data_IF_414994633866
#
_entry.id   IF_414994633866
#
_cell.length_a   1.000
_cell.length_b   1.000
_cell.length_c   1.000
_cell.angle_alpha   90.00
_cell.angle_beta   90.00
_cell.angle_gamma   90.00
#
_symmetry.space_group_name_H-M   'P 1'
#
loop_
_entity.id
_entity.type
_entity.pdbx_description
1 polymer ?
#
# COMPACT_ATOMS: atom_id res chain seq x y z
N UNK A 1 32.81 52.15 1.82
CA UNK A 1 33.06 51.67 3.09
C UNK A 1 34.14 51.30 3.18
N UNK A 2 35.30 50.76 2.97
CA UNK A 2 36.12 49.80 3.23
C UNK A 2 36.65 49.28 4.68
N UNK A 3 36.62 47.79 4.60
CA UNK A 3 36.72 47.06 6.04
C UNK A 3 37.85 46.46 5.87
N UNK A 4 38.57 47.00 6.22
CA UNK A 4 40.77 46.38 6.23
C UNK A 4 40.52 44.89 7.15
N UNK A 5 41.22 43.74 6.19
CA UNK A 5 41.75 42.53 7.25
C UNK A 5 42.79 43.03 7.74
N UNK A 6 42.45 41.43 8.80
CA UNK A 6 43.61 41.59 10.43
C UNK A 6 43.89 39.99 10.32
N UNK A 7 44.63 39.66 9.87
CA UNK A 7 44.82 37.81 10.38
C UNK A 7 45.99 38.16 11.48
N UNK A 8 45.70 37.63 12.27
CA UNK A 8 46.88 37.41 13.27
C UNK A 8 47.69 35.35 13.16
N UNK A 9 48.49 35.92 13.13
CA UNK A 9 49.29 34.45 13.25
C UNK A 9 49.61 33.72 14.48
N UNK A 10 49.50 33.02 15.22
CA UNK A 10 50.23 32.05 16.06
C UNK A 10 50.54 30.77 15.60
N UNK A 11 51.66 30.72 15.39
CA UNK A 11 52.36 29.31 15.30
C UNK A 11 52.68 28.75 17.09
N UNK A 12 52.61 28.07 17.27
CA UNK A 12 53.15 27.31 18.01
C UNK A 12 53.85 25.78 18.04
N UNK A 13 54.77 24.88 18.26
CA UNK A 13 55.35 23.95 18.09
C UNK A 13 55.04 22.55 19.05
N UNK A 14 54.85 21.94 18.93
CA UNK A 14 55.27 20.59 19.51
C UNK A 14 54.80 19.64 20.11
N UNK A 15 55.58 18.20 19.75
CA UNK A 15 55.46 17.06 20.33
C UNK A 15 54.54 16.02 19.30
N UNK A 16 55.45 15.20 18.71
CA UNK A 16 55.16 13.83 18.20
C UNK A 16 54.92 12.94 19.44
N UNK A 17 53.89 12.52 19.63
CA UNK A 17 53.46 11.38 20.19
C UNK A 17 52.96 9.94 19.42
N UNK A 18 53.49 9.32 18.62
CA UNK A 18 53.27 7.79 18.49
C UNK A 18 52.36 6.85 18.99
N UNK A 19 51.17 6.96 19.46
CA UNK A 19 50.39 5.49 19.61
C UNK A 19 50.67 4.99 19.23
N UNK A 20 50.50 3.70 18.99
CA UNK A 20 50.55 2.58 18.05
C UNK A 20 49.19 1.59 18.53
N UNK A 21 48.18 2.55 18.48
CA UNK A 21 46.64 1.63 18.58
C UNK A 21 46.92 -0.12 17.94
N UNK A 22 46.96 -1.13 18.43
CA UNK A 22 46.61 -2.24 18.04
C UNK A 22 44.85 -2.05 17.53
N UNK A 23 44.83 -2.72 16.25
CA UNK A 23 43.55 -2.88 16.29
C UNK A 23 43.24 -4.89 15.97
N UNK A 24 42.45 -4.71 17.45
CA UNK A 24 41.77 -5.78 17.54
C UNK A 24 40.57 -6.04 16.89
N UNK A 25 40.74 -7.04 15.66
CA UNK A 25 40.20 -7.48 14.72
C UNK A 25 39.13 -8.96 15.63
N UNK A 26 38.46 -8.30 16.03
CA UNK A 26 37.20 -8.76 16.66
C UNK A 26 36.05 -9.72 15.89
N UNK A 27 36.75 -10.92 15.44
CA UNK A 27 35.64 -12.18 14.77
C UNK A 27 34.24 -11.24 15.17
N UNK A 28 33.08 -10.49 14.35
CA UNK A 28 32.05 -10.41 14.84
C UNK A 28 31.44 -11.93 13.99
N UNK A 29 30.62 -12.46 14.79
CA UNK A 29 30.08 -13.80 14.35
C UNK A 29 28.95 -13.37 13.68
N UNK A 30 29.18 -13.74 11.93
CA UNK A 30 27.12 -13.48 12.33
C UNK A 30 26.30 -13.70 12.87
N UNK A 31 25.15 -12.79 13.27
CA UNK A 31 24.26 -13.13 13.72
C UNK A 31 23.35 -14.30 12.92
N UNK A 32 23.41 -15.60 13.24
CA UNK A 32 22.21 -15.89 12.62
C UNK A 32 20.53 -15.55 12.88
N UNK A 33 20.29 -14.98 11.32
CA UNK A 33 18.95 -14.57 11.72
C UNK A 33 18.42 -16.11 11.34
N UNK A 34 18.37 -17.27 12.18
CA UNK A 34 17.09 -18.25 12.14
C UNK A 34 16.02 -17.15 11.67
N UNK A 35 15.14 -17.12 11.10
CA UNK A 35 13.87 -17.37 10.91
C UNK A 35 13.16 -18.49 10.81
N UNK A 36 12.76 -19.11 11.85
CA UNK A 36 12.82 -20.38 12.07
C UNK A 36 10.57 -19.97 11.89
N UNK A 37 10.00 -19.74 11.05
CA UNK A 37 8.93 -19.56 10.46
C UNK A 37 7.90 -20.76 10.31
N UNK A 38 8.65 -22.18 10.62
CA UNK A 38 7.85 -23.34 10.41
C UNK A 38 7.48 -23.82 11.79
N UNK A 39 8.06 -23.14 13.12
CA UNK A 39 7.09 -23.84 14.33
C UNK A 39 5.76 -24.08 14.66
N UNK A 40 5.29 -25.22 14.10
CA UNK A 40 3.60 -25.67 14.26
C UNK A 40 3.79 -24.74 15.91
N UNK A 41 2.96 -23.99 16.37
CA UNK A 41 2.89 -24.07 17.23
C UNK A 41 1.88 -25.14 18.04
N UNK A 42 1.84 -26.01 18.61
CA UNK A 42 0.65 -27.19 19.15
C UNK A 42 -0.44 -25.93 20.05
N UNK A 43 -1.63 -25.74 19.40
CA UNK A 43 -2.64 -25.04 19.43
C UNK A 43 -3.36 -25.71 21.13
N UNK A 44 -2.96 -26.94 21.34
CA UNK A 44 -3.68 -27.96 22.39
C UNK A 44 -3.22 -27.39 24.10
N UNK A 45 -1.91 -26.48 23.54
CA UNK A 45 -1.25 -26.04 24.99
C UNK A 45 -1.62 -24.64 25.30
N UNK A 46 -2.88 -23.89 24.80
CA UNK A 46 -3.27 -22.42 24.59
C UNK A 46 -4.15 -22.33 25.60
N UNK A 47 -5.02 -21.61 26.16
CA UNK A 47 -6.14 -21.22 26.64
C UNK A 47 -7.57 -21.61 26.02
N UNK A 48 -8.42 -22.51 26.28
CA UNK A 48 -9.18 -23.20 25.60
C UNK A 48 -9.82 -21.95 24.96
N UNK A 49 -9.94 -20.40 25.19
CA UNK A 49 -11.22 -19.60 24.89
C UNK A 49 -10.49 -19.07 22.98
N UNK A 50 -8.45 -18.97 23.43
CA UNK A 50 -7.55 -18.54 22.47
C UNK A 50 -7.77 -19.70 21.65
N UNK A 51 -7.88 -21.21 21.85
CA UNK A 51 -7.67 -22.50 21.00
C UNK A 51 -8.94 -22.49 20.17
N UNK A 52 -10.62 -21.97 20.84
CA UNK A 52 -11.28 -21.90 20.08
C UNK A 52 -11.39 -20.57 18.91
N UNK A 53 -11.11 -19.75 19.56
CA UNK A 53 -10.89 -18.21 19.11
C UNK A 53 -10.41 -18.28 17.47
N UNK A 54 -9.32 -18.75 17.77
CA UNK A 54 -7.94 -19.11 17.18
C UNK A 54 -8.86 -19.89 15.57
N UNK A 55 -9.19 -21.15 16.29
CA UNK A 55 -9.69 -21.88 15.31
C UNK A 55 -10.89 -21.41 14.31
N UNK A 56 -11.78 -20.34 15.14
CA UNK A 56 -12.55 -19.97 14.33
C UNK A 56 -12.20 -18.88 13.06
N UNK A 57 -11.54 -17.77 13.76
CA UNK A 57 -10.64 -16.83 13.03
C UNK A 57 -10.27 -17.03 11.66
N UNK A 58 -9.42 -18.71 12.28
CA UNK A 58 -8.64 -19.40 11.26
C UNK A 58 -9.39 -19.65 9.89
N UNK A 59 -10.33 -20.18 10.11
CA UNK A 59 -11.63 -20.76 8.91
C UNK A 59 -11.84 -19.65 8.48
N UNK A 60 -11.90 -18.47 8.72
CA UNK A 60 -12.32 -17.04 7.92
C UNK A 60 -11.69 -16.22 7.16
N UNK A 61 -10.39 -16.07 7.98
CA UNK A 61 -9.64 -14.93 7.34
C UNK A 61 -8.04 -15.91 6.59
N UNK A 62 -7.81 -16.25 7.57
CA UNK A 62 -6.27 -16.99 7.12
C UNK A 62 -5.38 -15.81 7.52
N UNK A 63 -3.85 -16.31 7.62
CA UNK A 63 -2.48 -15.99 7.83
C UNK A 63 -2.57 -15.05 6.77
N UNK A 64 -1.95 -14.01 6.72
CA UNK A 64 -1.63 -13.23 5.10
C UNK A 64 -0.24 -14.15 4.49
N UNK A 65 -0.23 -14.03 3.55
CA UNK A 65 0.98 -14.76 2.90
C UNK A 65 1.71 -14.00 2.59
N UNK A 66 3.22 -14.33 2.87
CA UNK A 66 4.21 -13.49 2.15
C UNK A 66 5.10 -13.41 1.53
N UNK A 67 4.41 -13.61 0.46
CA UNK A 67 4.70 -13.70 -0.74
C UNK A 67 3.62 -13.43 -1.68
N UNK A 68 3.37 -12.64 -2.62
CA UNK A 68 2.43 -12.67 -4.09
C UNK A 68 2.90 -12.51 -5.12
N UNK A 69 3.11 -14.07 -5.45
CA UNK A 69 3.50 -14.46 -6.72
C UNK A 69 2.71 -14.08 -7.99
N UNK A 70 2.94 -13.82 -9.45
CA UNK A 70 2.17 -14.07 -10.31
C UNK A 70 2.77 -14.64 -11.07
N UNK A 71 2.37 -15.85 -12.18
CA UNK A 71 3.06 -16.63 -13.14
C UNK A 71 3.52 -15.53 -14.38
N UNK A 72 2.91 -15.10 -14.63
CA UNK A 72 2.94 -14.08 -15.89
C UNK A 72 3.96 -12.96 -15.96
N UNK A 73 4.63 -12.70 -14.36
CA UNK A 73 4.93 -11.33 -14.08
C UNK A 73 6.14 -11.74 -13.28
N UNK A 74 7.12 -12.59 -13.62
CA UNK A 74 7.58 -13.38 -12.25
C UNK A 74 9.18 -12.48 -12.14
N UNK A 75 8.87 -11.81 -10.55
CA UNK A 75 10.03 -10.96 -10.07
C UNK A 75 11.52 -11.71 -9.86
N UNK A 76 12.22 -10.35 -9.94
CA UNK A 76 13.55 -10.78 -9.95
C UNK A 76 13.68 -9.61 -9.31
N UNK A 77 15.36 -9.56 -8.55
CA UNK A 77 15.47 -8.30 -7.87
C UNK A 77 15.60 -7.03 -8.64
N UNK A 78 16.65 -6.77 -9.47
CA UNK A 78 16.56 -5.86 -10.99
C UNK A 78 14.85 -5.64 -11.17
N UNK A 79 14.02 -6.23 -11.39
CA UNK A 79 12.91 -5.94 -11.47
C UNK A 79 12.08 -4.95 -10.56
N UNK A 80 12.34 -5.56 -9.49
CA UNK A 80 11.55 -5.02 -8.19
C UNK A 80 11.74 -3.21 -7.45
N UNK A 81 13.77 -3.15 -8.00
CA UNK A 81 14.45 -2.03 -7.78
C UNK A 81 14.19 -1.28 -8.64
N UNK A 82 13.91 -1.57 -10.25
CA UNK A 82 13.44 -0.76 -11.21
C UNK A 82 12.26 -0.37 -10.88
N UNK A 83 10.96 -1.35 -10.51
CA UNK A 83 9.57 -0.76 -10.14
C UNK A 83 9.92 0.56 -8.82
N UNK A 84 10.45 -0.22 -8.04
CA UNK A 84 10.75 0.95 -6.92
C UNK A 84 10.87 2.26 -7.21
N UNK A 85 12.00 2.25 -8.10
CA UNK A 85 12.32 3.68 -8.78
C UNK A 85 11.57 4.55 -10.16
N UNK A 86 10.71 3.73 -10.26
CA UNK A 86 9.55 3.89 -11.53
C UNK A 86 8.12 4.45 -10.74
N UNK A 87 7.74 3.59 -9.39
CA UNK A 87 6.86 3.87 -8.96
C UNK A 87 7.01 5.70 -8.03
N UNK A 88 8.20 6.00 -7.56
CA UNK A 88 8.45 7.22 -7.03
C UNK A 88 9.12 8.15 -8.17
N UNK A 89 9.24 8.16 -9.26
CA UNK A 89 9.61 8.43 -10.53
C UNK A 89 8.29 9.47 -11.30
N UNK A 90 8.43 11.01 -10.37
CA UNK A 90 7.56 12.34 -10.84
C UNK A 90 7.87 12.36 -12.26
N UNK A 91 8.74 11.63 -13.33
CA UNK A 91 8.66 12.25 -14.37
C UNK A 91 7.42 11.24 -15.64
N UNK A 92 7.20 10.57 -14.87
CA UNK A 92 5.96 9.53 -15.37
C UNK A 92 4.75 10.16 -15.22
N UNK A 93 4.50 11.57 -15.01
CA UNK A 93 3.46 12.71 -15.34
C UNK A 93 4.31 13.33 -16.02
N UNK A 94 2.91 13.95 -16.67
CA UNK A 94 2.98 15.33 -17.52
C UNK A 94 3.67 16.42 -17.31
N UNK A 95 3.37 17.00 -16.05
CA UNK A 95 3.91 17.78 -14.91
C UNK A 95 5.54 17.82 -14.59
N UNK A 96 5.84 16.57 -14.20
CA UNK A 96 7.04 16.03 -13.58
C UNK A 96 7.03 16.07 -12.30
N UNK A 97 6.09 16.21 -12.00
CA UNK A 97 5.62 16.41 -10.42
C UNK A 97 4.51 15.40 -9.74
N UNK A 98 3.74 14.49 -10.13
CA UNK A 98 3.21 13.38 -9.46
C UNK A 98 3.78 12.15 -10.10
N UNK A 99 4.32 11.07 -8.84
CA UNK A 99 4.57 9.56 -9.32
C UNK A 99 2.97 9.00 -8.16
N UNK A 100 3.27 7.83 -8.33
CA UNK A 100 2.40 6.51 -7.87
C UNK A 100 2.50 7.09 -6.23
N UNK A 101 3.64 7.22 -5.72
CA UNK A 101 3.77 7.57 -4.45
C UNK A 101 3.35 8.96 -4.04
N UNK A 102 2.80 10.15 -5.15
CA UNK A 102 1.89 11.09 -4.78
C UNK A 102 0.71 11.16 -3.86
N UNK A 103 0.23 9.94 -4.63
CA UNK A 103 -1.46 9.56 -4.17
C UNK A 103 -1.17 7.81 -3.16
N UNK A 104 -0.42 7.39 -3.18
CA UNK A 104 -0.18 6.23 -2.68
C UNK A 104 1.27 6.20 -1.94
N UNK A 105 1.17 7.33 -0.77
CA UNK A 105 2.42 7.37 0.00
C UNK A 105 2.39 6.29 0.99
N UNK A 106 3.77 5.76 0.67
CA UNK A 106 4.02 4.47 1.58
C UNK A 106 4.38 4.69 3.49
N UNK A 107 4.76 6.00 3.25
CA UNK A 107 5.25 7.03 4.78
C UNK A 107 3.82 6.71 5.45
N UNK A 108 3.30 7.19 4.70
CA UNK A 108 1.46 7.13 4.85
C UNK A 108 0.47 5.66 4.86
N UNK A 109 1.10 4.29 4.91
CA UNK A 109 0.19 3.23 4.61
C UNK A 109 -0.48 3.36 3.29
N UNK A 110 0.06 3.41 2.48
CA UNK A 110 -0.06 3.48 0.92
C UNK A 110 -0.68 4.61 0.43
N UNK A 111 -1.18 5.67 1.22
CA UNK A 111 -2.15 6.73 0.78
C UNK A 111 -2.24 7.98 1.13
N UNK A 112 -2.61 8.71 0.48
CA UNK A 112 -2.33 10.44 0.75
C UNK A 112 -3.34 11.19 1.73
N UNK A 113 -4.53 10.35 2.39
CA UNK A 113 -4.94 10.50 3.67
C UNK A 113 -5.96 11.76 3.02
N UNK A 114 -6.13 11.96 1.58
CA UNK A 114 -6.97 12.95 0.96
C UNK A 114 -8.43 12.40 0.70
N UNK A 115 -9.71 12.96 0.81
CA UNK A 115 -11.23 12.54 0.29
C UNK A 115 -10.34 11.74 -1.30
N UNK A 116 -10.11 12.87 -2.21
CA UNK A 116 -10.03 11.99 -3.40
C UNK A 116 -8.31 13.18 -3.84
N UNK A 117 -7.18 12.26 -4.20
CA UNK A 117 -6.67 12.63 -4.38
C UNK A 117 -5.94 14.18 -5.85
N UNK A 118 -5.12 14.46 -5.49
CA UNK A 118 -4.36 16.31 -6.40
C UNK A 118 -3.85 15.41 -7.77
N UNK A 119 -4.38 15.65 -9.07
CA UNK A 119 -3.82 14.93 -10.49
C UNK A 119 -3.20 16.59 -11.01
N UNK A 120 -2.90 15.60 -11.95
CA UNK A 120 -2.54 17.11 -13.15
C UNK A 120 -3.26 18.53 -13.01
N UNK A 121 -2.71 19.29 -12.96
CA UNK A 121 -3.38 20.84 -13.32
C UNK A 121 -4.54 21.16 -11.89
N UNK A 122 -3.86 20.03 -11.05
CA UNK A 122 -4.92 20.32 -9.82
C UNK A 122 -6.37 19.57 -9.64
N UNK A 123 -6.71 18.98 -10.91
CA UNK A 123 -7.79 18.43 -10.58
C UNK A 123 -7.89 17.60 -9.63
N UNK A 124 -8.85 17.34 -9.03
CA UNK A 124 -9.09 16.32 -7.84
C UNK A 124 -9.67 14.88 -8.75
N UNK A 125 -9.54 13.53 -7.81
CA UNK A 125 -10.02 12.60 -8.00
C UNK A 125 -11.88 12.12 -8.11
N UNK A 126 -12.15 11.26 -8.49
CA UNK A 126 -13.18 11.10 -8.57
C UNK A 126 -13.33 10.08 -7.21
N UNK A 127 -12.41 9.07 -6.59
CA UNK A 127 -12.53 8.77 -5.98
C UNK A 127 -11.18 8.33 -4.72
N UNK A 128 -11.67 7.57 -3.52
CA UNK A 128 -10.81 8.59 -2.84
C UNK A 128 -9.51 7.09 -2.93
N UNK A 129 -8.08 7.52 -2.80
CA UNK A 129 -7.35 6.50 -3.26
C UNK A 129 -6.98 5.27 -2.38
N UNK A 130 -6.94 4.48 -2.16
CA UNK A 130 -6.79 3.12 -1.72
C UNK A 130 -5.47 2.64 -1.71
N UNK A 131 -5.35 1.82 -0.47
CA UNK A 131 -3.61 1.66 -0.15
C UNK A 131 -3.31 0.89 -0.97
N UNK A 132 -1.84 0.70 -1.29
CA UNK A 132 -1.19 -0.69 -2.25
C UNK A 132 -0.94 -1.58 -1.20
N UNK A 133 -0.69 -1.46 0.13
CA UNK A 133 -0.25 -2.04 0.58
C UNK A 133 -1.17 -3.35 0.83
N UNK A 134 -0.34 -4.66 0.44
CA UNK A 134 -1.66 -5.76 0.44
C UNK A 134 -2.15 -6.08 -0.92
N UNK A 135 -2.37 -5.04 -1.43
CA UNK A 135 -3.16 -4.93 -2.95
C UNK A 135 -2.86 -6.40 -3.91
N UNK A 136 -1.64 -6.56 -3.96
CA UNK A 136 -1.44 -7.86 -4.97
C UNK A 136 -1.87 -8.97 -4.80
N UNK A 137 -2.85 -9.14 -3.44
CA UNK A 137 -3.76 -10.34 -2.87
C UNK A 137 -4.94 -10.38 -3.59
N UNK A 138 -5.47 -8.84 -3.96
CA UNK A 138 -6.85 -8.89 -4.25
C UNK A 138 -6.99 -9.30 -5.46
N UNK A 139 -8.63 -10.12 -5.68
CA UNK A 139 -8.91 -10.36 -6.96
C UNK A 139 -9.20 -9.59 -8.30
N UNK A 140 -9.05 -8.26 -8.28
CA UNK A 140 -9.04 -7.13 -8.88
C UNK A 140 -8.66 -5.86 -8.26
N UNK A 141 -7.97 -4.55 -8.96
CA UNK A 141 -7.80 -3.23 -8.95
C UNK A 141 -8.71 -2.22 -8.97
N UNK A 142 -8.85 -1.10 -8.25
CA UNK A 142 -9.75 0.17 -8.15
C UNK A 142 -11.20 -0.86 -7.37
N UNK A 143 -11.90 0.61 -7.30
CA UNK A 143 -12.88 0.53 -6.42
C UNK A 143 -14.12 -0.38 -7.02
N UNK A 144 -14.09 -0.06 -8.33
CA UNK A 144 -14.77 -0.56 -9.50
C UNK A 144 -14.45 -2.03 -10.12
N UNK A 145 -13.45 -2.36 -9.83
CA UNK A 145 -12.63 -3.94 -10.10
C UNK A 145 -12.25 -3.84 -11.69
N UNK A 146 -11.68 -2.91 -12.26
CA UNK A 146 -12.01 -2.49 -13.92
C UNK A 146 -10.55 -2.75 -14.20
N UNK A 147 -9.51 -3.22 -13.42
CA UNK A 147 -8.20 -4.15 -13.75
C UNK A 147 -8.01 -5.17 -12.90
N UNK A 148 -7.52 -6.12 -13.53
CA UNK A 148 -7.28 -7.48 -13.34
C UNK A 148 -6.16 -8.14 -12.13
N UNK A 149 -5.40 -6.93 -12.40
CA UNK A 149 -3.64 -7.44 -11.18
C UNK A 149 -3.33 -5.30 -10.78
N UNK A 150 -1.88 -6.05 -10.16
CA UNK A 150 -0.94 -3.82 -10.03
C UNK A 150 -0.54 -4.05 -11.24
N UNK A 151 -0.02 -5.08 -11.98
CA UNK A 151 0.27 -4.60 -13.23
C UNK A 151 -0.90 -3.89 -14.18
N UNK A 152 -1.51 -4.96 -14.22
CA UNK A 152 -2.73 -3.84 -15.32
C UNK A 152 -3.37 -2.51 -14.43
N UNK A 153 -3.31 -1.73 -13.62
CA UNK A 153 -3.95 -1.11 -12.75
C UNK A 153 -2.46 -0.04 -12.72
N UNK A 154 -1.39 -0.61 -12.89
CA UNK A 154 -0.52 0.56 -12.54
C UNK A 154 -0.22 1.42 -14.03
N UNK A 155 -0.61 1.09 -15.52
CA UNK A 155 -1.11 1.65 -16.85
C UNK A 155 -2.03 2.61 -16.56
N UNK A 156 -2.97 2.24 -16.01
CA UNK A 156 -4.33 3.34 -16.04
C UNK A 156 -3.84 5.12 -15.64
N UNK A 157 -3.29 5.12 -14.29
CA UNK A 157 -3.46 6.46 -13.64
C UNK A 157 -1.82 7.28 -14.42
N UNK A 158 -1.07 6.35 -15.39
CA UNK A 158 -0.05 7.21 -16.06
C UNK A 158 -0.80 7.98 -17.25
N UNK A 159 -1.72 7.48 -17.92
CA UNK A 159 -2.17 8.27 -19.17
C UNK A 159 -3.13 9.06 -18.99
N UNK A 160 -4.10 9.08 -17.72
CA UNK A 160 -5.14 9.16 -16.94
C UNK A 160 -5.23 10.86 -17.15
N UNK A 161 -5.72 11.49 -17.77
CA UNK A 161 -5.52 12.99 -17.80
C UNK A 161 -6.09 13.80 -16.62
N UNK A 162 -6.90 13.15 -16.02
CA UNK A 162 -7.31 13.81 -14.30
C UNK A 162 -5.68 13.08 -12.96
N UNK A 163 -5.01 12.41 -13.85
CA UNK A 163 -3.92 11.53 -12.60
C UNK A 163 -2.56 12.12 -13.46
N UNK A 164 -1.45 11.53 -13.97
CA UNK A 164 -0.20 11.92 -14.47
C UNK A 164 -0.49 12.20 -15.43
N UNK A 165 -1.42 12.19 -16.59
CA UNK A 165 -1.61 12.97 -17.80
C UNK A 165 -0.50 12.67 -19.13
N UNK A 166 0.20 11.41 -19.19
CA UNK A 166 0.62 11.03 -20.22
C UNK A 166 -0.02 11.40 -21.28
N UNK A 167 0.22 11.89 -22.42
CA UNK A 167 -0.75 11.52 -23.83
C UNK A 167 -0.91 10.04 -24.52
N UNK A 168 0.29 9.53 -24.46
CA UNK A 168 0.27 7.92 -25.32
C UNK A 168 1.07 7.08 -24.31
N UNK A 169 1.19 5.69 -24.35
CA UNK A 169 2.17 4.72 -23.82
C UNK A 169 3.31 5.00 -25.24
N UNK A 170 3.77 5.41 -25.93
CA UNK A 170 4.85 5.62 -26.16
C UNK A 170 5.69 6.75 -26.08
N UNK A 171 4.41 8.23 -25.77
CA UNK A 171 5.43 8.88 -25.20
C UNK A 171 5.98 9.40 -23.73
N UNK A 172 5.47 8.42 -22.90
CA UNK A 172 5.94 7.56 -21.71
C UNK A 172 7.30 6.65 -21.58
N UNK A 173 7.10 5.76 -22.55
CA UNK A 173 8.32 5.30 -23.18
C UNK A 173 9.02 6.09 -23.73
N UNK A 174 9.25 6.98 -24.57
CA UNK A 174 10.06 8.07 -24.79
C UNK A 174 10.66 8.61 -23.65
N UNK A 175 9.75 9.06 -22.52
CA UNK A 175 10.20 9.95 -21.67
C UNK A 175 11.60 8.89 -20.87
N UNK A 176 10.77 7.82 -20.43
CA UNK A 176 11.78 7.28 -19.57
C UNK A 176 13.03 6.66 -20.55
N UNK A 177 12.83 6.15 -21.81
CA UNK A 177 14.06 6.20 -22.50
C UNK A 177 15.17 7.29 -22.61
N UNK A 178 14.67 8.39 -22.32
CA UNK A 178 15.41 10.07 -22.52
C UNK A 178 16.59 9.88 -21.16
N UNK A 179 15.87 9.33 -20.09
CA UNK A 179 17.04 8.86 -18.96
C UNK A 179 17.87 7.52 -19.00
N UNK A 180 19.18 7.59 -19.56
CA UNK A 180 19.86 6.94 -20.35
C UNK A 180 20.19 5.78 -19.00
N UNK A 181 20.23 5.76 -17.86
CA UNK A 181 20.20 4.97 -16.39
C UNK A 181 19.16 4.11 -16.85
N UNK A 182 17.94 4.33 -16.87
CA UNK A 182 16.77 3.02 -17.06
C UNK A 182 16.80 2.57 -18.08
N UNK A 183 17.45 2.39 -19.16
CA UNK A 183 17.78 1.66 -20.18
C UNK A 183 18.66 0.49 -19.91
N UNK A 184 19.58 0.84 -19.09
CA UNK A 184 20.56 -0.53 -17.91
C UNK A 184 19.29 -0.84 -17.61
N UNK A 185 18.64 -0.26 -16.58
CA UNK A 185 18.02 -1.40 -15.38
C UNK A 185 16.73 -1.76 -16.34
N UNK A 186 16.26 -1.62 -17.50
CA UNK A 186 15.04 -2.56 -18.27
C UNK A 186 16.02 -3.94 -18.53
N UNK A 187 17.18 -3.24 -18.88
CA UNK A 187 17.77 -4.98 -19.95
C UNK A 187 17.84 -5.67 -18.74
N UNK A 188 18.27 -4.96 -17.56
CA UNK A 188 18.69 -6.03 -16.14
C UNK A 188 17.50 -6.73 -15.59
N UNK A 189 15.94 -6.13 -15.82
CA UNK A 189 15.55 -6.34 -15.19
C UNK A 189 14.31 -7.11 -16.17
N UNK A 190 14.78 -7.28 -17.41
CA UNK A 190 13.84 -8.56 -18.55
C UNK A 190 15.03 -8.77 -19.32
N UNK A 191 15.85 -10.20 -18.92
CA UNK A 191 17.31 -10.61 -19.54
C UNK A 191 16.43 -11.53 -20.34
N UNK A 192 16.99 -11.36 -21.40
CA UNK A 192 16.97 -12.02 -23.24
C UNK A 192 15.52 -11.40 -23.84
N UNK A 193 14.76 -10.04 -23.36
CA UNK A 193 14.04 -9.24 -23.91
C UNK A 193 14.56 -7.97 -24.98
N UNK A 194 14.46 -8.21 -26.55
CA UNK A 194 15.59 -7.09 -26.92
C UNK A 194 15.12 -5.81 -26.94
N UNK A 195 13.86 -5.60 -27.03
CA UNK A 195 13.69 -4.28 -26.30
C UNK A 195 12.61 -4.39 -25.26
N UNK A 196 13.67 -4.21 -23.93
CA UNK A 196 12.97 -4.29 -22.87
C UNK A 196 11.89 -2.87 -22.25
N UNK A 197 12.43 -1.79 -22.81
CA UNK A 197 11.74 -0.66 -22.54
C UNK A 197 10.05 -0.54 -23.23
N UNK A 198 9.21 -0.79 -22.53
CA UNK A 198 8.14 -0.98 -23.28
C UNK A 198 6.91 -0.76 -21.99
N UNK A 199 6.09 0.02 -22.73
CA UNK A 199 4.71 0.41 -21.45
C UNK A 199 4.17 -1.14 -20.76
N UNK A 200 4.23 -1.79 -20.95
CA UNK A 200 3.84 -3.41 -20.16
C UNK A 200 4.95 -3.33 -19.59
N UNK A 201 6.30 -3.29 -19.53
CA UNK A 201 7.50 -3.31 -19.01
C UNK A 201 7.69 -1.93 -17.70
N UNK A 202 7.46 -1.83 -18.08
CA UNK A 202 7.11 -0.18 -16.92
C UNK A 202 5.89 -0.43 -16.27
N UNK A 203 5.01 -1.11 -16.39
CA UNK A 203 3.61 -1.53 -15.47
C UNK A 203 3.95 -2.86 -14.84
N UNK A 204 4.87 -3.95 -15.31
CA UNK A 204 5.17 -4.91 -14.77
C UNK A 204 6.23 -4.85 -13.97
N UNK A 205 7.39 -4.22 -13.95
CA UNK A 205 8.43 -3.63 -13.08
C UNK A 205 7.72 -2.81 -11.61
N UNK A 206 6.49 -2.07 -11.48
CA UNK A 206 6.08 -1.18 -11.09
C UNK A 206 4.93 -2.52 -9.96
N UNK A 207 4.50 -3.39 -11.01
CA UNK A 207 3.94 -4.17 -10.39
C UNK A 207 4.77 -5.57 -8.94
N UNK A 208 5.78 -5.54 -9.93
CA UNK A 208 6.68 -6.72 -9.23
C UNK A 208 7.44 -6.04 -7.87
N UNK A 209 7.41 -4.91 -8.31
CA UNK A 209 7.39 -4.30 -7.05
C UNK A 209 6.31 -3.74 -5.59
N UNK A 210 5.28 -3.30 -6.29
CA UNK A 210 3.88 -3.74 -5.12
C UNK A 210 3.36 -5.28 -4.48
N UNK A 211 4.06 -5.96 -5.33
CA UNK A 211 3.93 -7.06 -4.61
C UNK A 211 5.05 -7.55 -3.74
N UNK A 212 5.87 -6.36 -3.02
CA UNK A 212 6.65 -6.55 -1.97
C UNK A 212 6.21 -6.15 -0.95
N UNK A 213 4.83 -5.03 -0.90
CA UNK A 213 4.23 -3.95 -0.12
C UNK A 213 3.21 -4.95 0.92
N UNK A 214 3.95 -6.18 1.16
CA UNK A 214 3.43 -6.75 2.48
C UNK A 214 3.52 -6.35 3.97
N UNK A 215 2.24 -6.64 4.73
CA UNK A 215 2.27 -5.65 5.96
C UNK A 215 1.77 -7.05 6.78
N UNK A 216 2.50 -7.71 7.41
CA UNK A 216 1.84 -8.70 8.25
C UNK A 216 1.65 -7.94 9.35
N UNK A 217 0.35 -8.40 10.62
CA UNK A 217 0.31 -7.58 11.90
C UNK A 217 0.40 -8.45 12.90
N UNK A 218 -0.13 -8.06 14.17
CA UNK A 218 -0.37 -8.88 15.48
C UNK A 218 -1.47 -9.96 15.11
N UNK A 219 -2.08 -9.33 14.16
CA UNK A 219 -3.14 -10.80 13.99
C UNK A 219 -3.07 -11.85 13.82
N UNK A 220 -1.73 -11.52 12.72
CA UNK A 220 -1.26 -13.21 12.44
C UNK A 220 -0.35 -13.66 13.06
N UNK A 221 0.31 -12.95 13.83
CA UNK A 221 0.85 -13.79 15.28
C UNK A 221 0.51 -14.42 15.87
N UNK A 222 -1.11 -13.69 16.17
CA UNK A 222 -2.36 -14.60 17.44
C UNK A 222 -2.83 -15.74 16.75
N UNK A 223 -2.76 -15.55 14.84
CA UNK A 223 -3.51 -16.66 14.38
C UNK A 223 -2.42 -18.13 14.54
N UNK A 224 -1.10 -17.62 14.45
CA UNK A 224 0.06 -18.71 14.45
C UNK A 224 0.46 -18.85 16.14
N UNK A 225 -0.73 -18.96 16.93
CA UNK A 225 -0.52 -19.36 18.67
C UNK A 225 -0.06 -18.33 19.57
N UNK A 226 0.34 -16.84 18.84
CA UNK A 226 0.80 -15.82 20.20
C UNK A 226 -0.03 -15.14 20.39
N UNK A 227 -0.97 -15.89 21.85
CA UNK A 227 -1.79 -15.52 22.44
C UNK A 227 -1.52 -14.14 22.66
N UNK A 228 -0.73 -13.38 23.22
CA UNK A 228 -0.01 -12.31 23.87
C UNK A 228 -0.22 -11.49 22.56
N UNK A 229 0.12 -11.51 21.43
CA UNK A 229 -0.62 -11.00 20.11
C UNK A 229 -1.76 -9.50 20.59
N UNK A 230 -2.85 -10.52 20.70
CA UNK A 230 -4.03 -9.56 21.29
C UNK A 230 -4.22 -9.30 22.14
N UNK A 231 -4.45 -8.57 22.69
CA UNK A 231 -5.36 -7.86 23.82
C UNK A 231 -6.68 -8.15 24.19
N UNK A 232 -6.92 -8.51 25.39
CA UNK A 232 -8.52 -8.72 25.64
C UNK A 232 -9.83 -8.60 25.13
N UNK A 233 -9.50 -6.77 24.91
CA UNK A 233 -10.67 -5.99 24.17
C UNK A 233 -10.31 -6.42 22.46
N UNK A 234 -8.90 -6.66 21.94
CA UNK A 234 -9.02 -6.99 20.74
C UNK A 234 -9.84 -8.08 20.30
N UNK A 235 -9.16 -9.60 21.30
CA UNK A 235 -10.15 -10.54 21.38
C UNK A 235 -11.74 -10.38 20.69
N UNK A 236 -12.21 -9.41 21.97
CA UNK A 236 -13.65 -9.58 22.14
C UNK A 236 -14.23 -8.71 20.77
N UNK A 237 -13.31 -8.03 20.27
CA UNK A 237 -13.67 -6.92 18.92
C UNK A 237 -14.30 -7.66 17.72
N UNK A 238 -12.73 -9.23 17.95
CA UNK A 238 -12.94 -9.77 16.54
C UNK A 238 -13.86 -10.84 16.53
N UNK A 239 -14.44 -11.00 17.88
CA UNK A 239 -15.67 -12.08 18.37
C UNK A 239 -16.85 -11.16 18.28
N UNK A 240 -17.06 -9.76 18.26
CA UNK A 240 -17.85 -8.61 18.15
C UNK A 240 -17.96 -8.44 16.56
N UNK A 241 -16.67 -8.69 15.75
CA UNK A 241 -16.76 -8.02 13.99
C UNK A 241 -17.19 -9.16 13.46
N UNK A 242 -16.94 -10.74 13.99
CA UNK A 242 -17.54 -12.09 13.57
C UNK A 242 -18.58 -12.36 13.60
N UNK A 243 -19.33 -11.45 14.94
CA UNK A 243 -20.48 -12.00 15.52
C UNK A 243 -21.59 -11.05 15.19
N UNK A 244 -21.35 -10.05 14.45
CA UNK A 244 -22.38 -9.18 13.97
C UNK A 244 -22.11 -9.12 12.36
N UNK A 245 -21.25 -10.28 11.38
CA UNK A 245 -21.68 -10.26 10.58
C UNK A 245 -20.74 -9.99 9.32
N UNK A 246 -19.91 -8.89 9.83
CA UNK A 246 -18.80 -7.97 9.12
C UNK A 246 -17.80 -9.05 8.34
N UNK A 247 -17.45 -10.14 8.87
CA UNK A 247 -17.09 -11.03 7.54
C UNK A 247 -18.16 -11.60 6.85
N UNK A 248 -19.11 -12.04 6.87
CA UNK A 248 -19.72 -12.02 5.58
C UNK A 248 -19.14 -11.56 3.96
N UNK A 249 -18.58 -10.14 4.13
CA UNK A 249 -17.97 -9.44 3.10
C UNK A 249 -16.69 -9.53 3.35
N UNK A 250 -16.10 -9.12 4.21
CA UNK A 250 -14.62 -8.90 5.07
C UNK A 250 -13.70 -9.98 5.35
N UNK A 251 -13.81 -11.09 4.59
CA UNK A 251 -13.15 -12.57 4.60
C UNK A 251 -11.94 -12.44 4.11
N UNK A 252 -11.01 -13.53 4.09
CA UNK A 252 -9.77 -13.79 3.45
C UNK A 252 -8.67 -13.30 4.11
N UNK A 253 -7.63 -13.41 4.43
CA UNK A 253 -6.08 -13.06 4.85
C UNK A 253 -6.22 -11.05 4.94
N UNK A 254 -7.11 -10.68 3.49
CA UNK A 254 -6.85 -9.57 3.22
C UNK A 254 -8.05 -8.82 4.11
N UNK A 255 -9.06 -9.32 4.24
CA UNK A 255 -10.22 -8.65 5.69
C UNK A 255 -11.09 -8.01 3.97
N UNK A 256 -11.18 -8.76 2.85
CA UNK A 256 -11.88 -7.84 1.78
C UNK A 256 -10.81 -8.61 0.66
N UNK A 257 -11.14 -7.43 -0.72
CA UNK A 257 -10.13 -7.21 -1.85
C UNK A 257 -10.99 -8.44 -2.74
N UNK A 258 -11.67 -9.64 -1.75
CA UNK A 258 -11.94 -10.83 -3.14
C UNK A 258 -13.51 -11.19 -3.69
N UNK A 259 -14.39 -10.33 -3.28
CA UNK A 259 -15.93 -9.64 -3.80
C UNK A 259 -16.31 -8.69 -4.15
N UNK A 260 -17.03 -8.36 -4.99
CA UNK A 260 -17.64 -7.30 -5.07
C UNK A 260 -19.31 -7.29 -4.11
N UNK A 261 -19.42 -5.99 -3.31
CA UNK A 261 -20.88 -5.51 -2.74
C UNK A 261 -21.16 -4.46 -2.89
N UNK A 262 -23.06 -4.03 -3.71
CA UNK A 262 -23.76 -3.31 -2.83
C UNK A 262 -23.55 -2.13 -1.66
N UNK A 263 -22.68 -0.99 -1.87
CA UNK A 263 -22.61 -0.35 -0.66
C UNK A 263 -23.88 0.20 -0.48
N UNK A 264 -24.87 0.27 0.63
CA UNK A 264 -25.73 0.31 1.23
C UNK A 264 -27.02 -0.97 1.00
N UNK A 265 -26.53 -2.17 1.66
CA UNK A 265 -28.05 -2.82 1.12
C UNK A 265 -29.02 -2.80 1.66
N UNK A 266 -29.19 -2.07 2.80
CA UNK A 266 -30.39 -1.83 3.85
C UNK A 266 -30.50 -0.11 3.26
N UNK A 267 -29.83 0.77 3.26
CA UNK A 267 -30.46 1.90 2.68
C UNK A 267 -29.14 2.54 1.90
N UNK A 268 -29.73 3.71 1.00
CA UNK A 268 -28.55 4.60 0.02
C UNK A 268 -27.63 4.93 1.15
N UNK A 269 -26.53 4.80 0.26
CA UNK A 269 -25.39 5.06 1.21
C UNK A 269 -24.95 6.18 1.26
N UNK A 270 -25.29 7.72 0.65
CA UNK A 270 -25.48 8.89 0.48
C UNK A 270 -25.97 9.71 1.34
N UNK A 271 -27.07 9.02 2.13
CA UNK A 271 -27.75 9.79 3.09
C UNK A 271 -27.19 9.45 4.68
N UNK A 272 -26.19 8.53 4.60
CA UNK A 272 -25.87 8.01 5.81
C UNK A 272 -24.40 8.63 5.42
N UNK A 273 -23.76 8.61 4.49
CA UNK A 273 -22.09 9.01 4.63
C UNK A 273 -21.95 10.96 4.07
N UNK A 274 -23.18 11.52 3.74
CA UNK A 274 -23.12 12.82 3.29
C UNK A 274 -22.78 13.14 1.53
N UNK A 275 -22.74 12.16 0.98
CA UNK A 275 -21.38 12.02 -0.58
C UNK A 275 -22.25 12.79 -0.91
N UNK A 276 -21.63 13.88 -1.55
CA UNK A 276 -22.25 14.75 -2.64
C UNK A 276 -22.40 14.29 -3.85
N UNK A 277 -22.01 13.40 -4.29
CA UNK A 277 -22.04 12.52 -5.72
C UNK A 277 -22.45 11.14 -5.64
N UNK A 278 -23.44 10.61 -6.21
CA UNK A 278 -24.00 8.56 -6.31
C UNK A 278 -22.87 8.36 -7.43
N UNK A 279 -22.29 7.87 -7.01
CA UNK A 279 -21.14 7.17 -7.97
C UNK A 279 -21.96 5.18 -8.12
N UNK A 280 -21.99 5.43 -9.13
CA UNK A 280 -22.62 3.94 -9.75
C UNK A 280 -22.18 2.82 -9.63
N UNK A 281 -20.40 3.30 -9.04
CA UNK A 281 -19.70 2.38 -9.20
C UNK A 281 -19.41 0.83 -10.07
N UNK A 282 -19.36 -0.36 -9.79
CA UNK A 282 -19.22 -1.18 -10.91
C UNK A 282 -19.96 -1.20 -12.03
N UNK A 283 -21.22 -1.15 -12.44
CA UNK A 283 -22.10 -0.61 -13.44
C UNK A 283 -21.76 0.81 -14.29
N UNK A 284 -21.20 1.31 -14.05
CA UNK A 284 -20.65 2.50 -14.68
C UNK A 284 -19.12 1.77 -15.77
N UNK A 285 -18.65 0.79 -15.46
CA UNK A 285 -17.83 -0.12 -15.90
C UNK A 285 -18.42 -1.02 -17.36
N UNK A 286 -19.11 -2.07 -16.20
CA UNK A 286 -19.85 -3.24 -17.20
C UNK A 286 -21.19 -2.86 -17.30
N UNK A 287 -21.53 -1.64 -17.48
CA UNK A 287 -22.75 -1.26 -17.86
C UNK A 287 -24.37 -2.14 -17.56
N UNK A 288 -24.13 -2.92 -16.22
CA UNK A 288 -24.90 -3.79 -16.11
C UNK A 288 -25.62 -3.22 -14.85
N UNK A 289 -26.83 -2.45 -14.83
CA UNK A 289 -27.36 -1.89 -13.77
C UNK A 289 -27.86 -2.67 -12.77
N UNK A 290 -27.88 -3.90 -12.56
CA UNK A 290 -27.92 -5.01 -11.18
C UNK A 290 -26.72 -4.65 -10.62
N UNK A 291 -25.69 -4.24 -11.03
CA UNK A 291 -24.43 -3.55 -10.48
C UNK A 291 -23.88 -1.92 -9.77
N UNK A 292 -25.05 -1.21 -10.08
CA UNK A 292 -25.09 -0.46 -9.48
C UNK A 292 -24.83 0.05 -8.10
N UNK A 293 -24.03 0.64 -7.62
CA UNK A 293 -23.66 0.96 -6.13
C UNK A 293 -22.92 -0.25 -5.70
N UNK A 294 -22.32 -1.01 -6.70
CA UNK A 294 -21.36 -2.36 -6.16
C UNK A 294 -19.89 -1.99 -5.95
N UNK A 295 -18.81 -2.12 -5.24
CA UNK A 295 -17.74 -1.65 -5.23
C UNK A 295 -17.21 -3.00 -4.79
N UNK A 296 -15.55 -3.39 -5.25
CA UNK A 296 -15.04 -3.94 -4.36
C UNK A 296 -14.84 -4.13 -2.60
N UNK A 297 -15.01 -4.68 -2.07
CA UNK A 297 -14.95 -4.72 -0.80
C UNK A 297 -13.56 -4.32 -0.50
N UNK A 298 -13.15 -3.00 0.33
CA UNK A 298 -11.77 -2.74 0.40
C UNK A 298 -10.84 -3.68 1.55
N UNK A 299 -10.23 -3.65 1.39
CA UNK A 299 -9.25 -4.68 2.78
C UNK A 299 -9.47 -3.59 3.82
N UNK A 300 -9.18 -4.32 5.24
CA UNK A 300 -9.47 -3.57 5.98
C UNK A 300 -7.83 -3.52 6.95
N UNK A 301 -6.84 -4.40 6.20
CA UNK A 301 -5.60 -3.88 6.73
C UNK A 301 -4.88 -3.05 7.19
N UNK A 302 -4.42 -2.46 7.71
CA UNK A 302 -3.64 -0.97 8.11
C UNK A 302 -4.89 0.03 8.13
N UNK A 303 -6.43 -0.02 8.17
CA UNK A 303 -7.17 1.05 8.45
C UNK A 303 -7.56 2.31 8.70
N UNK A 304 -6.84 1.69 10.35
CA UNK A 304 -6.45 2.59 11.12
C UNK A 304 -5.99 3.80 10.73
N UNK A 305 -4.76 3.94 9.75
CA UNK A 305 -4.10 4.69 9.02
C UNK A 305 -4.68 5.40 8.07
N UNK A 306 -5.79 4.45 6.95
CA UNK A 306 -5.93 4.98 5.55
C UNK A 306 -7.24 5.91 5.53
N UNK A 307 -7.39 6.60 6.38
CA UNK A 307 -8.35 7.39 6.84
C UNK A 307 -8.12 8.71 5.33
N UNK A 308 -9.22 8.99 4.86
CA UNK A 308 -10.65 8.86 4.95
C UNK A 308 -11.39 8.12 4.58
N UNK A 309 -12.42 7.51 4.92
CA UNK A 309 -13.29 6.06 4.36
C UNK A 309 -14.23 6.21 3.78
N UNK A 310 -14.46 5.35 2.68
CA UNK A 310 -15.26 5.15 1.81
C UNK A 310 -14.33 5.57 0.51
N UNK A 311 -15.09 4.94 -0.34
CA UNK A 311 -14.86 5.62 -2.45
C UNK A 311 -14.80 6.70 -2.49
N UNK A 312 -14.98 7.67 -1.77
CA UNK A 312 -15.67 9.43 -1.67
C UNK A 312 -14.56 9.75 -0.88
N UNK A 313 -13.74 9.07 -0.15
CA UNK A 313 -13.50 9.95 0.85
C UNK A 313 -14.22 10.85 2.34
N UNK A 314 -15.58 10.19 2.28
CA UNK A 314 -16.50 11.38 2.95
C UNK A 314 -16.11 11.23 4.52
N UNK A 315 -15.71 10.24 5.24
CA UNK A 315 -15.82 9.95 6.55
C UNK A 315 -14.53 9.93 7.08
N UNK A 316 -14.18 10.43 8.17
CA UNK A 316 -12.88 10.93 8.37
C UNK A 316 -12.81 9.99 10.24
N UNK A 317 -13.41 9.64 10.54
CA UNK A 317 -13.34 8.60 11.43
C UNK A 317 -14.01 7.38 11.68
N UNK A 318 -12.87 6.76 12.20
CA UNK A 318 -13.21 4.76 11.76
C UNK A 318 -14.54 4.53 12.58
N UNK A 319 -14.45 4.58 13.98
CA UNK A 319 -15.87 4.04 14.82
C UNK A 319 -16.93 4.91 14.05
N UNK A 320 -17.13 6.11 13.28
CA UNK A 320 -18.15 6.78 12.24
C UNK A 320 -18.29 5.76 11.39
N UNK A 321 -17.39 5.12 10.72
CA UNK A 321 -17.07 4.43 9.66
C UNK A 321 -18.08 3.01 9.82
N UNK A 322 -17.00 2.41 11.04
CA UNK A 322 -17.66 1.35 12.00
C UNK A 322 -19.16 1.46 11.85
N UNK A 323 -20.21 2.20 12.25
CA UNK A 323 -20.97 2.35 12.87
C UNK A 323 -22.06 2.72 11.61
N UNK A 324 -21.85 3.01 10.48
CA UNK A 324 -22.37 3.47 9.50
C UNK A 324 -21.95 1.93 8.24
N UNK A 325 -21.03 1.37 8.67
CA UNK A 325 -21.27 -0.10 8.13
C UNK A 325 -22.13 -0.98 8.62
N UNK A 326 -22.72 -0.87 10.14
CA UNK A 326 -23.25 -1.98 10.91
C UNK A 326 -24.81 -0.87 10.42
N UNK A 327 -25.30 -0.07 10.20
CA UNK A 327 -26.56 0.73 9.49
C UNK A 327 -26.78 0.29 8.06
N UNK A 328 -25.92 0.96 7.32
CA UNK A 328 -25.84 0.34 5.81
C UNK A 328 -26.34 -1.39 5.38
N UNK A 329 -25.03 -1.80 5.56
CA UNK A 329 -24.89 -3.31 5.42
C UNK A 329 -25.34 -4.81 5.98
N UNK A 330 -25.32 -4.10 7.27
CA UNK A 330 -26.31 -5.45 8.66
C UNK A 330 -27.73 -4.75 8.76
N UNK A 331 -27.91 -3.36 8.76
CA UNK A 331 -29.34 -3.15 9.13
C UNK A 331 -29.38 -3.09 10.76
N UNK A 332 -28.38 -3.13 11.24
CA UNK A 332 -27.94 -3.13 12.91
C UNK A 332 -27.23 -1.64 13.24
N UNK A 333 -27.74 -1.02 14.04
CA UNK A 333 -27.67 0.09 14.97
C UNK A 333 -26.85 -0.89 15.86
N UNK A 334 -25.48 -0.69 15.54
CA UNK A 334 -23.99 -1.04 16.78
C UNK A 334 -24.13 -0.14 18.06
N UNK A 335 -24.23 -0.70 19.31
CA UNK A 335 -23.86 -0.03 20.40
C UNK A 335 -22.56 0.78 20.61
N UNK A 336 -22.25 1.49 21.42
CA UNK A 336 -20.79 2.34 21.23
C UNK A 336 -20.04 1.16 21.72
N UNK A 337 -19.70 0.12 23.20
CA UNK A 337 -19.23 -0.87 23.67
C UNK A 337 -18.76 -1.71 21.82
N UNK A 338 -19.44 -2.13 21.41
CA UNK A 338 -19.45 -3.13 20.10
C UNK A 338 -18.47 -2.44 19.07
N UNK A 339 -19.08 -0.88 18.61
CA UNK A 339 -18.20 0.17 17.91
C UNK A 339 -16.50 0.21 18.35
N UNK A 340 -16.29 0.40 20.03
CA UNK A 340 -15.46 0.62 20.41
C UNK A 340 -14.43 -1.10 20.33
N UNK A 341 -15.05 -2.02 20.61
CA UNK A 341 -14.53 -3.50 20.41
C UNK A 341 -14.12 -3.38 19.43
N UNK A 342 -14.66 -3.11 17.85
CA UNK A 342 -14.03 -3.43 16.66
C UNK A 342 -13.26 -2.28 16.26
N UNK A 343 -13.22 -1.57 16.53
CA UNK A 343 -12.02 -0.35 16.03
C UNK A 343 -10.52 -0.84 16.80
N UNK A 344 -10.88 -1.41 18.18
CA UNK A 344 -9.81 -1.87 18.89
C UNK A 344 -9.29 -3.42 18.22
N UNK A 345 -10.06 -4.32 17.58
CA UNK A 345 -9.58 -5.44 16.49
C UNK A 345 -9.17 -4.92 15.09
N UNK A 346 -9.71 -3.77 15.18
CA UNK A 346 -9.66 -3.54 13.58
C UNK A 346 -7.96 -2.54 13.69
N UNK A 347 -6.98 -2.11 14.54
CA UNK A 347 -5.96 -1.61 15.35
C UNK A 347 -5.07 -2.61 15.21
N UNK A 348 -5.51 -4.68 15.72
CA UNK A 348 -4.81 -5.04 15.24
C UNK A 348 -4.22 -5.78 14.35
N UNK A 349 -4.92 -5.34 13.18
CA UNK A 349 -4.88 -5.53 11.48
C UNK A 349 -3.68 -4.66 11.18
N UNK A 350 -2.98 -3.32 12.26
CA UNK A 350 -2.01 -2.79 11.33
C UNK A 350 -0.70 -3.52 11.49
N UNK A 351 -0.39 -3.82 10.53
CA UNK A 351 1.27 -4.08 10.10
C UNK A 351 2.25 -3.45 10.17
N UNK A 352 3.32 -4.04 10.07
CA UNK A 352 4.88 -3.45 9.83
C UNK A 352 5.03 -2.98 8.78
N UNK A 353 5.50 -2.14 8.19
CA UNK A 353 5.75 -1.50 7.06
C UNK A 353 7.33 -2.71 6.30
N UNK A 354 7.40 -2.68 5.28
CA UNK A 354 8.54 -3.20 4.70
C UNK A 354 9.75 -2.31 4.55
N UNK A 355 10.66 -3.15 4.68
CA UNK A 355 11.90 -2.08 4.28
C UNK A 355 12.24 -1.19 3.42
N UNK A 356 11.55 -1.96 2.16
CA UNK A 356 11.06 -1.55 0.48
C UNK A 356 10.34 -0.30 0.79
N UNK A 357 9.18 -0.21 1.89
CA UNK A 357 8.56 0.82 1.76
C UNK A 357 9.23 1.91 2.51
N UNK A 358 9.67 1.63 3.44
CA UNK A 358 10.48 2.75 4.70
C UNK A 358 11.69 3.55 4.23
N UNK A 359 12.15 3.10 3.16
CA UNK A 359 13.54 3.72 2.30
C UNK A 359 12.92 4.55 1.24
N UNK A 360 13.04 5.82 0.76
CA UNK A 360 12.94 6.12 -0.63
C UNK A 360 14.33 6.00 -1.73
N UNK A 361 14.10 5.57 -2.61
CA UNK A 361 15.17 5.27 -3.66
C UNK A 361 15.87 6.74 -4.30
N UNK A 362 17.16 6.65 -4.41
CA UNK A 362 18.13 7.57 -5.27
C UNK A 362 17.63 7.15 -6.95
N UNK A 363 16.52 8.32 -7.51
CA UNK A 363 16.06 8.29 -8.74
C UNK A 363 17.30 8.08 -9.67
N UNK A 364 17.63 7.83 -10.93
CA UNK A 364 18.45 8.53 -12.01
C UNK A 364 17.93 9.90 -12.41
N UNK A 365 19.74 10.43 -12.38
CA UNK A 365 19.44 11.83 -12.84
C UNK A 365 19.16 11.58 -13.75
N UNK A 366 18.67 13.45 -14.09
CA UNK A 366 18.08 13.65 -15.47
C UNK A 366 19.12 14.34 -16.30
N UNK A 367 19.68 14.36 -17.47
CA UNK A 367 20.37 14.93 -18.07
C UNK A 367 19.71 15.92 -18.65
N UNK A 368 20.57 16.76 -20.10
CA UNK A 368 20.07 17.58 -20.67
C UNK A 368 19.66 16.93 -22.18
N UNK A 369 19.47 15.85 -21.83
CA UNK A 369 18.15 14.57 -23.34
C UNK A 369 17.44 14.39 -22.63
N UNK A 370 17.04 14.53 -21.05
CA UNK A 370 15.75 13.79 -20.48
C UNK A 370 14.47 14.72 -21.11
N UNK A 371 13.36 14.29 -21.48
CA UNK A 371 12.37 15.34 -22.13
C UNK A 371 11.95 16.13 -20.53
N UNK A 372 11.58 17.09 -21.22
CA UNK A 372 10.83 18.29 -19.99
C UNK A 372 9.77 17.99 -19.88
N UNK A 373 9.47 18.45 -19.08
CA UNK A 373 7.62 18.61 -18.18
C UNK A 373 7.19 19.49 -18.83
N UNK A 374 5.36 19.67 -19.03
CA UNK A 374 4.81 19.86 -19.76
C UNK A 374 3.91 20.53 -18.69
N UNK A 375 3.82 21.84 -18.38
CA UNK A 375 2.59 22.22 -17.84
C UNK A 375 1.37 23.02 -18.27
N UNK A 376 1.41 23.00 -19.51
CA UNK A 376 -0.09 23.39 -20.22
C UNK A 376 -1.06 22.41 -20.73
#
# INVERSE_FOLDING_TARGET
MKYKNRYKTFAAIGVIGIYALMLSCGDQKPVATTNDTNKTVDLSTLPQADQDLIKKASGMFGILPTTAENPKNIANDSKVELGKMLYHDPRLSKSGFISCNSCHNLASYGVDNLPTSIGHKWQLGGRNAPTVLNAAFHTAQFWDGRAADVEEQAKGPILNPGEMAHSTENFTVGVIKSIEKYNSMFANAFPGEENPLTYANIANAIGAFERTLITPSRFDKYLQGDVSALNEQEKKGLETFMNSGCNACHMTATFGGNLYQKFGVTKNYWEATGSKTKDEGRSAITKNESEKYFFKVPSLRNVTHTYPYFHDGSIWDLKQAISIMGELQLGKKLTEAEVNDIAAFLESLTGELPESARMLPILPASTNTTAQPVFN
#
